data_IF_673990307576
#
_entry.id   IF_673990307576
#
_cell.length_a   1.000
_cell.length_b   1.000
_cell.length_c   1.000
_cell.angle_alpha   90.00
_cell.angle_beta   90.00
_cell.angle_gamma   90.00
#
_symmetry.space_group_name_H-M   'P 1'
#
loop_
_entity.id
_entity.type
_entity.pdbx_description
1 polymer ?
#
# COMPACT_ATOMS: atom_id res chain seq x y z
N UNK A 1 -5.51 69.09 -12.71
CA UNK A 1 -6.37 67.92 -13.14
C UNK A 1 -5.19 66.63 -12.94
N UNK A 2 -4.90 65.52 -12.36
CA UNK A 2 -4.31 64.91 -11.58
C UNK A 2 -3.98 63.43 -12.76
N UNK A 3 -2.94 62.91 -13.81
CA UNK A 3 -3.20 62.24 -13.96
C UNK A 3 -2.29 60.92 -12.92
N UNK A 4 -2.84 60.18 -12.79
CA UNK A 4 -2.43 58.87 -11.61
C UNK A 4 -2.18 57.70 -13.16
N UNK A 5 -1.32 57.56 -13.63
CA UNK A 5 -1.02 56.17 -13.99
C UNK A 5 -0.66 55.58 -13.10
N UNK A 6 -0.62 54.25 -12.56
CA UNK A 6 -0.38 53.39 -12.21
C UNK A 6 0.57 52.22 -12.35
N UNK A 7 1.75 52.12 -12.49
CA UNK A 7 2.90 51.07 -12.56
C UNK A 7 2.07 49.66 -13.13
N UNK A 8 2.62 49.28 -14.02
CA UNK A 8 2.36 47.26 -14.54
C UNK A 8 2.78 46.82 -13.02
N UNK A 9 1.97 45.98 -12.75
CA UNK A 9 2.29 44.98 -11.60
C UNK A 9 3.69 43.95 -11.81
N UNK A 10 4.53 44.04 -11.00
CA UNK A 10 5.73 43.87 -10.91
C UNK A 10 5.43 42.70 -9.83
N UNK A 11 4.63 41.84 -9.55
CA UNK A 11 4.23 40.57 -8.67
C UNK A 11 4.36 39.25 -9.07
N UNK A 12 5.37 38.71 -9.33
CA UNK A 12 5.61 37.29 -9.40
C UNK A 12 6.55 36.87 -8.78
N UNK A 13 6.89 37.29 -7.15
CA UNK A 13 7.49 36.65 -6.61
C UNK A 13 7.09 35.06 -6.31
N UNK A 14 8.36 34.09 -7.39
CA UNK A 14 8.37 32.73 -7.22
C UNK A 14 8.54 32.16 -5.70
N UNK A 15 7.38 32.31 -5.26
CA UNK A 15 6.87 31.10 -3.79
C UNK A 15 6.91 30.25 -4.27
N UNK A 16 7.70 29.23 -4.72
CA UNK A 16 7.20 27.47 -4.70
C UNK A 16 8.89 27.31 -4.72
N UNK A 17 8.82 27.02 -3.50
CA UNK A 17 10.37 26.60 -2.63
C UNK A 17 9.84 25.40 -3.23
N UNK A 18 10.16 24.89 -3.64
CA UNK A 18 11.09 22.80 -4.17
C UNK A 18 10.97 22.56 -2.65
N UNK A 19 9.27 22.05 -2.18
CA UNK A 19 9.78 20.80 -0.94
C UNK A 19 10.90 19.82 -1.48
N UNK A 20 11.75 20.20 -1.10
CA UNK A 20 12.84 19.00 -1.22
C UNK A 20 12.40 17.49 -1.35
N UNK A 21 12.21 16.83 -2.39
CA UNK A 21 11.66 15.78 -2.98
C UNK A 21 13.10 14.92 -2.23
N UNK A 22 12.48 14.11 -1.25
CA UNK A 22 12.89 13.20 -0.78
C UNK A 22 13.09 12.16 -0.92
N UNK A 23 13.92 12.01 -2.34
CA UNK A 23 13.80 11.02 -3.47
C UNK A 23 14.11 9.61 -1.89
N UNK A 24 13.84 9.14 -1.69
CA UNK A 24 13.97 7.73 -1.42
C UNK A 24 13.81 7.13 -2.39
N UNK A 25 14.07 6.16 -2.86
CA UNK A 25 13.43 5.26 -4.13
C UNK A 25 12.70 4.56 -3.67
N UNK A 26 11.35 4.58 -4.52
CA UNK A 26 10.21 4.29 -4.27
C UNK A 26 10.31 2.69 -4.40
N UNK A 27 9.64 2.12 -3.58
CA UNK A 27 9.87 0.79 -3.82
C UNK A 27 9.35 -0.10 -4.91
N UNK A 28 9.92 -0.50 -5.38
CA UNK A 28 9.34 -1.86 -6.37
C UNK A 28 8.75 -2.66 -6.23
N UNK A 29 7.56 -2.95 -6.97
CA UNK A 29 6.61 -4.19 -6.99
C UNK A 29 7.11 -5.49 -6.29
N UNK A 30 8.33 -5.80 -6.83
CA UNK A 30 8.75 -6.80 -5.86
C UNK A 30 9.35 -6.77 -4.44
N UNK A 31 10.21 -5.62 -4.40
CA UNK A 31 10.17 -5.65 -3.09
C UNK A 31 9.19 -5.41 -1.95
N UNK A 32 7.87 -4.87 -2.59
CA UNK A 32 6.25 -4.77 -2.18
C UNK A 32 6.12 -5.97 -1.68
N UNK A 33 6.04 -6.87 -2.98
CA UNK A 33 5.74 -8.37 -2.72
C UNK A 33 6.87 -9.69 -1.91
N UNK A 34 7.97 -9.05 -1.66
CA UNK A 34 8.94 -9.94 -0.90
C UNK A 34 8.32 -9.54 0.96
N UNK A 35 7.94 -8.14 0.49
CA UNK A 35 7.91 -7.79 2.25
C UNK A 35 6.36 -8.46 2.83
N UNK A 36 5.24 -8.23 1.57
CA UNK A 36 4.20 -8.47 1.90
C UNK A 36 3.69 -10.57 2.39
N UNK A 37 4.94 -10.82 1.61
CA UNK A 37 4.91 -12.45 2.05
C UNK A 37 5.24 -12.33 3.43
N UNK A 38 6.82 -12.35 4.13
CA UNK A 38 7.14 -12.09 5.05
C UNK A 38 6.58 -11.47 6.30
N UNK A 39 5.80 -10.47 6.00
CA UNK A 39 4.84 -10.20 7.04
C UNK A 39 3.21 -10.90 7.19
N UNK A 40 2.64 -11.39 5.74
CA UNK A 40 1.86 -12.32 5.94
C UNK A 40 2.06 -13.30 6.53
N UNK A 41 3.19 -13.90 6.78
CA UNK A 41 4.00 -15.38 7.25
C UNK A 41 4.39 -14.88 8.92
N UNK A 42 3.82 -13.49 9.40
CA UNK A 42 4.10 -13.08 10.48
C UNK A 42 5.78 -13.16 11.19
N UNK A 43 6.33 -13.18 9.43
CA UNK A 43 8.13 -13.36 10.32
C UNK A 43 8.25 -11.96 10.49
N UNK A 44 8.23 -10.49 9.67
CA UNK A 44 8.32 -9.28 9.55
C UNK A 44 7.21 -8.47 10.20
N UNK A 45 7.42 -7.50 10.91
CA UNK A 45 6.66 -6.31 10.79
C UNK A 45 6.77 -5.40 9.83
N UNK A 46 5.58 -4.31 10.16
CA UNK A 46 5.95 -3.25 8.72
C UNK A 46 6.98 -2.53 9.00
N UNK A 47 7.99 -2.43 8.01
CA UNK A 47 9.26 -1.39 7.73
C UNK A 47 8.56 0.38 8.11
N UNK A 48 9.35 0.74 9.59
CA UNK A 48 8.90 2.25 9.97
C UNK A 48 9.37 3.24 8.64
N UNK A 49 10.43 2.62 7.48
CA UNK A 49 11.03 3.49 6.80
C UNK A 49 9.86 3.90 5.68
N UNK A 50 9.13 2.52 5.50
CA UNK A 50 8.01 2.95 4.33
C UNK A 50 6.51 3.69 4.56
N UNK A 51 6.61 4.60 3.93
CA UNK A 51 5.52 5.85 4.21
C UNK A 51 5.13 6.41 3.00
N UNK A 52 3.42 7.11 2.97
CA UNK A 52 2.86 7.51 2.46
C UNK A 52 2.20 6.52 1.15
N UNK A 53 2.14 6.88 -0.18
CA UNK A 53 1.89 5.65 -1.31
C UNK A 53 2.71 3.92 -0.67
N UNK A 54 3.66 4.01 -0.72
CA UNK A 54 4.30 3.08 -0.77
C UNK A 54 3.68 1.91 0.27
N UNK A 55 3.37 2.91 1.38
CA UNK A 55 2.52 1.89 2.68
C UNK A 55 1.67 1.43 2.25
N UNK A 56 0.98 2.25 1.56
CA UNK A 56 -0.61 2.17 1.49
C UNK A 56 -0.49 0.61 0.26
N UNK A 57 0.03 0.36 -0.40
CA UNK A 57 0.68 -0.54 -1.76
C UNK A 57 0.62 -1.74 -0.77
N UNK A 58 1.83 -1.77 0.14
CA UNK A 58 2.35 -2.76 1.00
C UNK A 58 1.42 -3.26 2.10
N UNK A 59 0.43 -2.41 2.93
CA UNK A 59 -1.19 -2.94 3.44
C UNK A 59 -1.84 -3.74 2.12
N UNK A 60 -2.42 -3.11 1.20
CA UNK A 60 -2.92 -3.87 0.45
C UNK A 60 -2.38 -5.12 0.28
N UNK A 61 -1.14 -5.42 -0.69
CA UNK A 61 -0.28 -6.41 -0.67
C UNK A 61 -0.72 -7.49 0.50
N UNK A 62 -0.17 -6.99 1.81
CA UNK A 62 -0.46 -7.83 2.98
C UNK A 62 -2.08 -8.19 3.02
N UNK A 63 -2.99 -7.47 3.09
CA UNK A 63 -4.14 -7.74 2.90
C UNK A 63 -5.01 -8.76 2.32
N UNK A 64 -4.33 -8.55 0.97
CA UNK A 64 -4.70 -9.42 -0.19
C UNK A 64 -3.97 -11.20 -0.24
N UNK A 65 -2.50 -11.34 0.54
CA UNK A 65 -2.15 -12.45 0.58
C UNK A 65 -2.57 -12.94 1.91
N UNK A 66 -3.23 -12.46 3.25
CA UNK A 66 -4.13 -12.93 4.28
C UNK A 66 -5.29 -13.51 3.68
N UNK A 67 -6.16 -12.63 2.80
CA UNK A 67 -7.22 -13.08 2.31
C UNK A 67 -7.32 -14.33 1.50
N UNK A 68 -6.16 -14.41 0.54
CA UNK A 68 -5.99 -15.55 0.17
C UNK A 68 -5.73 -17.04 0.94
N UNK A 69 -4.53 -16.85 1.40
CA UNK A 69 -4.79 -17.99 2.75
C UNK A 69 -5.90 -18.46 3.59
N UNK A 70 -6.43 -17.09 4.36
CA UNK A 70 -7.82 -17.91 4.62
C UNK A 70 -8.75 -18.32 3.71
N UNK A 71 -9.38 -17.66 2.71
CA UNK A 71 -9.95 -18.67 1.44
C UNK A 71 -9.25 -20.23 1.41
N UNK A 72 -8.30 -20.44 1.31
CA UNK A 72 -8.05 -21.66 1.24
C UNK A 72 -8.12 -22.73 2.45
N UNK A 73 -7.43 -21.99 3.51
CA UNK A 73 -7.89 -22.84 5.18
C UNK A 73 -9.28 -23.29 4.99
N UNK A 74 -10.06 -22.18 4.65
CA UNK A 74 -11.72 -22.27 5.08
C UNK A 74 -12.13 -23.42 3.79
N UNK A 75 -11.50 -23.48 2.55
CA UNK A 75 -11.88 -24.52 1.90
C UNK A 75 -11.79 -25.55 2.01
N UNK A 76 -10.50 -25.83 2.24
CA UNK A 76 -9.92 -27.13 2.62
C UNK A 76 -10.59 -27.68 4.20
N UNK A 77 -11.08 -26.91 5.10
CA UNK A 77 -12.08 -26.83 6.01
C UNK A 77 -13.28 -28.06 5.76
N UNK A 78 -13.95 -27.14 5.07
CA UNK A 78 -14.98 -27.16 3.98
C UNK A 78 -14.72 -28.59 3.74
N UNK A 79 -13.93 -28.77 2.58
CA UNK A 79 -13.54 -29.98 1.86
C UNK A 79 -13.33 -31.39 3.20
N UNK A 80 -12.94 -31.22 4.14
CA UNK A 80 -12.46 -32.05 4.99
C UNK A 80 -13.79 -32.62 5.68
N UNK A 81 -14.85 -31.71 5.77
CA UNK A 81 -16.15 -31.95 6.34
C UNK A 81 -17.00 -32.47 5.97
N UNK A 82 -16.86 -32.01 4.55
CA UNK A 82 -17.80 -32.81 3.65
C UNK A 82 -17.51 -34.68 3.11
N UNK A 83 -16.13 -34.25 3.33
CA UNK A 83 -15.46 -36.11 3.06
C UNK A 83 -15.65 -37.08 4.59
N UNK A 84 -15.58 -36.35 5.54
CA UNK A 84 -16.30 -36.78 7.14
C UNK A 84 -17.28 -37.31 6.86
N UNK A 85 -18.34 -36.38 6.37
CA UNK A 85 -19.92 -36.91 6.51
C UNK A 85 -20.38 -37.78 5.37
N UNK A 86 -19.30 -37.60 3.99
CA UNK A 86 -19.98 -38.47 3.13
C UNK A 86 -19.33 -39.60 3.50
N UNK A 87 -18.23 -40.54 4.29
CA UNK A 87 -17.67 -41.65 4.63
C UNK A 87 -18.66 -42.34 5.62
N UNK A 88 -20.02 -41.56 6.23
CA UNK A 88 -20.92 -42.46 7.06
C UNK A 88 -22.24 -42.66 6.54
N UNK A 89 -22.34 -42.42 5.17
CA UNK A 89 -23.36 -42.90 4.71
C UNK A 89 -23.59 -44.14 3.88
N UNK A 90 -22.08 -45.10 3.92
CA UNK A 90 -22.02 -46.42 3.40
C UNK A 90 -21.89 -47.31 4.44
#
# INVERSE_FOLDING_TARGET
>A
MSRRNPDPGNGSVASGGDCSDSTLPRLTAEHVARWADRIADGRDEFPAQVVGADRAALEYAVRLRLRRRLVRLVARAIAGRLHASGVEAI
#
